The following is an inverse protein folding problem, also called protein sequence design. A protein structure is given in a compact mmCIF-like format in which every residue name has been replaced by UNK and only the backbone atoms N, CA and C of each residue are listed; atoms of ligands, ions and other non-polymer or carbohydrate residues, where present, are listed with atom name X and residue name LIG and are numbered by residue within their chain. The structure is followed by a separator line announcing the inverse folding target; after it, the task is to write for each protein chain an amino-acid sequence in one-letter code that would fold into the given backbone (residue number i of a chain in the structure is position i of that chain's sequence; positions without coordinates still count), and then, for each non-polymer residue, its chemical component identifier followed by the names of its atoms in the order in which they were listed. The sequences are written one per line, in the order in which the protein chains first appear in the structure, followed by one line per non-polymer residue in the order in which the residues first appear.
data_IF_224140507451
#
_entry.id   IF_224140507451
#
_cell.length_a   1.000
_cell.length_b   1.000
_cell.length_c   1.000
_cell.angle_alpha   90.00
_cell.angle_beta   90.00
_cell.angle_gamma   90.00
#
_symmetry.space_group_name_H-M   'P 1'
#
loop_
_entity.id
_entity.type
_entity.pdbx_description
1 polymer ?
#
# COMPACT_ATOMS: atom_id res chain seq x y z
N UNK A 1 -13.13 26.31 -8.57
CA UNK A 1 -12.78 26.42 -7.08
C UNK A 1 -11.34 25.66 -6.72
N UNK A 2 -10.40 25.65 -6.19
CA UNK A 2 -9.59 24.99 -5.12
C UNK A 2 -10.19 24.41 -3.74
N UNK A 3 -10.16 23.56 -3.21
CA UNK A 3 -10.86 23.03 -1.36
C UNK A 3 -9.48 21.91 -1.15
N UNK A 4 -9.56 21.77 -0.45
CA UNK A 4 -8.99 21.03 0.82
C UNK A 4 -10.08 19.44 1.03
N UNK A 5 -9.49 18.60 0.88
CA UNK A 5 -10.49 17.30 0.90
C UNK A 5 -11.05 17.18 2.42
N UNK A 6 -11.36 16.47 3.34
CA UNK A 6 -12.09 16.45 4.00
C UNK A 6 -10.87 15.22 5.15
N UNK A 7 -10.78 14.94 5.94
CA UNK A 7 -9.98 13.73 6.60
C UNK A 7 -10.55 12.34 6.36
N UNK A 8 -9.77 11.75 6.11
CA UNK A 8 -9.70 10.33 5.55
C UNK A 8 -10.44 10.28 3.77
N UNK A 9 -10.21 11.64 3.23
CA UNK A 9 -10.15 11.36 1.89
C UNK A 9 -9.03 10.43 1.34
N UNK A 10 -9.55 10.40 0.05
CA UNK A 10 -7.90 9.40 -0.96
C UNK A 10 -7.28 11.02 -1.24
N UNK A 11 -8.14 11.92 -2.13
CA UNK A 11 -7.80 13.44 -2.44
C UNK A 11 -7.00 13.87 -0.99
N UNK A 12 -5.78 14.90 -1.54
CA UNK A 12 -5.59 15.81 -0.26
C UNK A 12 -6.49 16.92 -0.81
N UNK A 13 -6.65 17.21 -2.08
CA UNK A 13 -7.27 18.36 -2.65
C UNK A 13 -7.91 18.14 -3.61
N UNK A 14 -9.26 19.03 -3.84
CA UNK A 14 -10.46 19.26 -5.01
C UNK A 14 -9.84 20.54 -6.05
N UNK A 15 -10.03 20.67 -7.03
CA UNK A 15 -9.83 21.51 -8.10
C UNK A 15 -10.48 21.38 -8.75
N UNK A 16 -11.64 21.81 -9.16
CA UNK A 16 -12.88 22.08 -10.21
C UNK A 16 -13.60 20.30 -9.87
N UNK A 17 -13.92 20.18 -8.62
CA UNK A 17 -14.61 18.59 -8.58
C UNK A 17 -13.61 17.53 -8.95
N UNK A 18 -12.02 17.99 -9.30
CA UNK A 18 -10.94 16.54 -9.77
C UNK A 18 -10.37 16.41 -8.31
N UNK A 19 -10.35 15.35 -8.02
CA UNK A 19 -9.63 14.90 -6.94
C UNK A 19 -7.64 14.68 -7.09
N UNK A 20 -7.23 15.00 -6.57
CA UNK A 20 -5.79 14.87 -6.52
C UNK A 20 -5.04 14.44 -4.94
N UNK A 21 -4.38 13.05 -5.29
CA UNK A 21 -4.19 12.86 -3.83
C UNK A 21 -2.12 13.38 -4.20
N UNK A 22 -1.45 14.33 -3.39
CA UNK A 22 -0.46 14.84 -3.27
C UNK A 22 0.72 13.98 -2.81
N UNK A 23 2.07 13.64 -3.37
CA UNK A 23 2.56 12.84 -3.24
C UNK A 23 4.06 14.33 -3.20
N UNK A 24 4.72 14.37 -1.57
CA UNK A 24 5.71 15.18 -1.59
C UNK A 24 7.18 14.41 -1.46
N UNK A 25 8.55 14.57 -2.17
CA UNK A 25 9.57 14.06 -1.16
C UNK A 25 10.37 14.83 -0.75
N UNK A 26 9.96 16.03 0.19
CA UNK A 26 10.30 16.56 0.79
C UNK A 26 10.96 15.91 2.26
N UNK A 27 9.95 14.92 2.32
CA UNK A 27 10.15 14.11 3.88
C UNK A 27 10.38 12.73 3.66
N UNK A 28 9.75 12.02 4.88
CA UNK A 28 10.27 10.77 4.22
C UNK A 28 9.20 9.97 3.31
N UNK A 29 9.90 8.64 2.42
CA UNK A 29 8.90 8.86 1.12
C UNK A 29 7.14 8.05 1.02
N UNK A 30 6.70 9.07 0.14
CA UNK A 30 5.27 8.41 0.17
C UNK A 30 5.05 7.19 0.46
N UNK A 31 4.11 6.97 1.21
CA UNK A 31 3.61 5.53 1.50
C UNK A 31 2.31 5.71 0.54
N UNK A 32 1.96 4.42 -0.34
CA UNK A 32 1.37 4.23 -1.01
C UNK A 32 -0.19 3.77 -0.37
N UNK A 33 0.67 2.58 0.63
CA UNK A 33 -0.13 1.45 1.67
C UNK A 33 0.27 1.89 3.19
N UNK A 34 -0.59 2.08 3.82
CA UNK A 34 -0.13 2.04 5.47
C UNK A 34 -0.44 1.05 5.52
N UNK A 35 0.24 0.46 6.88
CA UNK A 35 0.61 -0.93 7.26
C UNK A 35 -1.11 -1.77 7.76
N UNK A 36 -1.38 -1.90 6.03
CA UNK A 36 -2.56 -2.85 6.29
C UNK A 36 -2.70 -4.91 6.44
N UNK A 37 -3.38 -4.70 7.28
CA UNK A 37 -3.18 -6.21 7.82
C UNK A 37 -4.05 -7.00 6.77
N UNK A 38 -3.20 -8.29 7.15
CA UNK A 38 -4.45 -9.61 5.52
C UNK A 38 -5.81 -9.15 5.06
N UNK A 39 -6.40 -8.80 6.35
CA UNK A 39 -8.05 -9.10 6.02
C UNK A 39 -8.57 -7.81 5.21
N UNK A 40 -7.38 -6.58 5.04
CA UNK A 40 -7.62 -5.38 4.53
C UNK A 40 -7.69 -5.33 2.71
N UNK A 41 -6.41 -6.25 3.09
CA UNK A 41 -6.08 -6.48 1.70
C UNK A 41 -6.56 -7.86 0.81
N UNK A 42 -7.21 -8.49 1.82
CA UNK A 42 -8.68 -10.10 1.48
C UNK A 42 -9.71 -8.40 0.94
N UNK A 43 -9.89 -7.84 1.77
CA UNK A 43 -11.20 -7.42 1.31
C UNK A 43 -11.24 -6.44 0.35
N UNK A 44 -10.13 -5.87 -0.35
CA UNK A 44 -9.91 -5.61 -1.93
C UNK A 44 -10.11 -6.61 -2.73
N UNK A 45 -9.18 -7.32 -2.33
CA UNK A 45 -8.95 -8.48 -3.29
C UNK A 45 -10.46 -9.03 -3.85
N UNK A 46 -11.62 -9.43 -3.14
CA UNK A 46 -12.67 -9.84 -2.89
C UNK A 46 -13.37 -8.75 -3.20
N UNK A 47 -13.69 -7.01 -4.01
CA UNK A 47 -14.05 -6.28 -3.99
C UNK A 47 -13.62 -6.20 -5.71
N UNK A 48 -12.90 -6.56 -6.20
CA UNK A 48 -11.82 -6.75 -7.30
C UNK A 48 -11.95 -7.56 -8.13
N UNK A 49 -12.75 -8.69 -7.54
CA UNK A 49 -12.91 -10.49 -7.73
C UNK A 49 -11.45 -10.84 -8.12
N UNK A 50 -10.30 -10.51 -7.28
CA UNK A 50 -8.72 -10.89 -7.76
C UNK A 50 -8.89 -12.08 -6.39
N UNK A 51 -7.78 -13.24 -6.51
CA UNK A 51 -7.81 -14.06 -6.24
C UNK A 51 -6.34 -13.55 -4.83
N UNK A 52 -6.22 -13.71 -4.31
CA UNK A 52 -5.57 -13.20 -2.80
C UNK A 52 -4.33 -14.62 -2.77
N UNK A 53 -4.43 -15.82 -2.97
CA UNK A 53 -3.03 -16.40 -3.07
C UNK A 53 -2.35 -16.04 -3.66
N UNK A 54 -2.11 -15.79 -4.60
CA UNK A 54 -0.34 -14.97 -5.16
C UNK A 54 0.09 -14.29 -4.00
N UNK A 55 -0.66 -13.35 -3.67
CA UNK A 55 -0.04 -12.54 -2.40
C UNK A 55 0.37 -13.25 -1.28
N UNK A 56 -0.28 -13.93 -0.68
CA UNK A 56 -0.20 -14.73 -0.04
C UNK A 56 1.14 -15.64 0.26
N UNK A 57 1.33 -16.43 -0.97
CA UNK A 57 2.52 -16.89 -1.47
C UNK A 57 3.66 -15.92 -1.42
N UNK A 58 4.07 -14.29 -1.85
CA UNK A 58 4.94 -13.17 -2.29
C UNK A 58 5.20 -13.27 -0.65
N UNK A 59 4.08 -12.56 0.43
CA UNK A 59 4.50 -12.56 2.07
C UNK A 59 4.92 -13.67 2.62
N UNK A 60 4.68 -14.87 1.99
CA UNK A 60 5.63 -16.32 2.63
C UNK A 60 6.94 -16.36 2.23
N UNK A 61 7.32 -15.87 0.93
CA UNK A 61 8.33 -16.09 0.34
C UNK A 61 9.40 -14.60 0.76
N UNK A 62 8.86 -13.29 0.70
CA UNK A 62 9.26 -12.12 2.10
C UNK A 62 9.70 -12.87 3.35
N UNK A 63 8.94 -13.51 4.39
CA UNK A 63 9.33 -13.67 5.35
C UNK A 63 10.82 -15.00 5.26
N UNK A 64 10.67 -15.82 4.27
CA UNK A 64 11.62 -16.73 3.98
C UNK A 64 12.77 -16.43 4.34
N UNK A 65 12.98 -15.43 2.95
CA UNK A 65 13.74 -14.69 2.43
C UNK A 65 14.82 -13.69 3.62
N UNK A 66 13.72 -12.75 4.72
CA UNK A 66 14.33 -12.48 5.99
C UNK A 66 14.50 -13.32 7.10
N UNK A 67 14.17 -14.52 6.78
CA UNK A 67 14.52 -15.20 7.84
C UNK A 67 15.79 -16.44 7.28
N UNK A 68 15.73 -16.04 6.37
CA UNK A 68 17.36 -16.68 5.97
C UNK A 68 18.45 -15.19 5.78
N UNK A 69 18.10 -13.97 6.32
CA UNK A 69 18.78 -13.01 6.24
C UNK A 69 19.51 -12.64 4.87
N UNK A 70 18.88 -13.30 4.20
CA UNK A 70 19.03 -12.66 2.32
C UNK A 70 18.45 -10.94 2.11
N UNK A 71 17.32 -10.94 3.04
CA UNK A 71 17.26 -9.48 2.69
C UNK A 71 16.09 -9.00 4.00
N UNK A 72 16.49 -7.42 4.17
CA UNK A 72 15.95 -6.88 5.34
C UNK A 72 14.58 -6.77 5.32
N UNK A 73 14.39 -6.09 6.77
CA UNK A 73 12.46 -5.65 7.12
C UNK A 73 12.26 -4.79 5.17
N UNK A 74 12.99 -3.47 4.88
CA UNK A 74 12.49 -3.09 4.07
C UNK A 74 13.31 -3.84 2.50
N UNK A 75 12.10 -4.22 1.69
CA UNK A 75 13.03 -4.60 0.43
C UNK A 75 12.50 -3.74 -0.83
N UNK A 76 13.29 -2.80 -1.29
CA UNK A 76 13.22 -2.71 -2.62
C UNK A 76 12.88 -3.22 -3.68
N UNK A 77 11.75 -3.09 -4.93
CA UNK A 77 11.95 -3.53 -6.43
C UNK A 77 13.35 -3.40 -7.16
N UNK A 78 14.49 -2.31 -6.61
CA UNK A 78 15.65 -2.04 -7.11
C UNK A 78 16.52 -3.66 -6.52
N UNK A 79 16.14 -4.38 -5.78
CA UNK A 79 17.03 -5.36 -5.44
C UNK A 79 16.24 -6.54 -6.10
N UNK A 80 16.94 -7.23 -6.90
CA UNK A 80 16.36 -8.32 -7.77
C UNK A 80 16.19 -9.40 -6.61
N UNK A 81 16.31 -10.00 -5.26
CA UNK A 81 15.77 -10.59 -4.48
C UNK A 81 14.34 -10.10 -3.60
N UNK A 82 13.81 -9.08 -4.43
CA UNK A 82 12.35 -8.61 -3.71
C UNK A 82 11.55 -9.85 -4.18
N UNK A 83 10.46 -9.91 -3.52
CA UNK A 83 9.22 -11.08 -3.63
C UNK A 83 8.38 -10.20 -4.88
N UNK A 84 8.53 -9.10 -4.54
CA UNK A 84 7.16 -8.28 -5.42
C UNK A 84 7.98 -8.09 -6.50
N UNK A 85 8.93 -7.97 -7.01
CA UNK A 85 9.16 -7.51 -8.22
C UNK A 85 8.53 -7.90 -9.70
N UNK A 86 8.76 -9.27 -9.82
CA UNK A 86 8.10 -10.01 -10.79
C UNK A 86 6.38 -10.08 -10.74
N UNK A 87 6.00 -9.27 -9.79
CA UNK A 87 4.70 -9.30 -9.69
C UNK A 87 3.75 -7.96 -10.04
N UNK A 88 3.97 -6.73 -10.77
CA UNK A 88 3.63 -5.91 -10.74
C UNK A 88 2.31 -5.87 -11.47
N UNK A 89 1.91 -7.09 -12.47
CA UNK A 89 0.77 -6.93 -13.00
C UNK A 89 -0.57 -7.45 -12.20
N UNK A 90 0.22 -8.67 -11.58
CA UNK A 90 -1.02 -9.11 -10.07
C UNK A 90 -1.14 -7.60 -9.44
N UNK A 91 -0.29 -7.36 -8.51
CA UNK A 91 -0.67 -5.88 -8.05
C UNK A 91 -1.17 -4.60 -8.44
N UNK A 92 -0.75 -4.17 -9.78
CA UNK A 92 -1.16 -3.07 -10.40
C UNK A 92 -2.32 -2.71 -9.83
N UNK A 93 -3.94 -3.92 -10.03
CA UNK A 93 -4.76 -3.26 -9.62
C UNK A 93 -5.55 -3.02 -7.96
N UNK A 94 -4.66 -3.79 -7.49
CA UNK A 94 -4.70 -3.86 -5.79
C UNK A 94 -3.97 -2.59 -5.15
N UNK A 95 -2.72 -2.46 -5.60
CA UNK A 95 -1.91 -0.91 -5.67
C UNK A 95 -3.25 0.91 -5.97
N UNK A 96 -3.66 0.14 -7.05
CA UNK A 96 -4.03 0.96 -8.13
C UNK A 96 -5.64 1.75 -6.72
N UNK A 97 -6.33 0.66 -6.11
CA UNK A 97 -7.32 0.69 -5.10
C UNK A 97 -7.18 1.66 -4.15
N UNK A 98 -5.49 1.26 -3.67
CA UNK A 98 -4.95 1.80 -2.64
C UNK A 98 -4.62 3.60 -2.59
N UNK A 99 -4.17 3.62 -4.10
CA UNK A 99 -3.59 4.48 -4.13
C UNK A 99 -4.99 5.89 -4.59
N UNK A 100 -5.99 5.03 -5.44
CA UNK A 100 -7.32 5.83 -6.16
C UNK A 100 -8.40 5.90 -5.18
N UNK A 101 -9.26 5.06 -4.69
CA UNK A 101 -10.06 4.27 -4.24
C UNK A 101 -10.38 4.07 -2.98
N UNK A 102 -9.89 3.97 -2.21
CA UNK A 102 -10.12 3.46 -0.96
C UNK A 102 -8.69 3.21 -0.47
N UNK A 103 -9.35 2.18 1.29
CA UNK A 103 -8.12 1.88 2.24
C UNK A 103 -8.61 0.21 2.46
N UNK A 104 -8.02 -0.70 2.68
CA UNK A 104 -8.35 -1.63 3.50
C UNK A 104 -9.59 -1.66 4.03
N UNK A 105 -10.23 -1.14 4.64
CA UNK A 105 -11.68 -0.91 5.35
C UNK A 105 -12.59 -0.76 4.50
N UNK A 106 -12.31 0.20 3.47
CA UNK A 106 -13.52 0.43 2.47
C UNK A 106 -13.20 1.61 1.40
N UNK A 107 -14.36 1.56 0.28
CA UNK A 107 -13.76 2.72 -0.50
C UNK A 107 -14.03 4.15 0.13
N UNK A 108 -13.27 5.04 -0.59
CA UNK A 108 -13.33 6.56 0.00
C UNK A 108 -14.60 7.30 -0.32
N UNK A 109 -15.29 8.09 0.35
CA UNK A 109 -16.28 8.84 0.11
C UNK A 109 -15.81 10.40 -1.25
N UNK A 110 -14.71 10.38 -0.87
CA UNK A 110 -13.64 11.14 -1.96
C UNK A 110 -12.28 10.61 -2.45
N UNK A 111 -12.56 9.74 -3.44
CA UNK A 111 -11.08 8.94 -4.23
C UNK A 111 -10.82 10.31 -4.98
N UNK A 112 -9.37 9.91 -5.08
CA UNK A 112 -8.68 10.66 -6.43
C UNK A 112 -8.58 9.98 -7.09
N UNK A 113 -8.77 11.24 -8.43
CA UNK A 113 -8.74 11.21 -9.79
C UNK A 113 -7.33 10.82 -10.86
N UNK A 114 -6.44 11.67 -9.85
CA UNK A 114 -4.78 11.71 -10.56
C UNK A 114 -3.98 11.73 -9.08
N UNK A 115 -2.66 11.34 -9.39
CA UNK A 115 -1.81 11.51 -8.45
C UNK A 115 -0.88 12.89 -8.95
N UNK A 116 -0.71 14.00 -7.90
CA UNK A 116 0.19 14.82 -8.08
C UNK A 116 1.48 14.95 -7.48
N UNK A 117 2.63 14.53 -8.37
CA UNK A 117 4.12 14.24 -7.44
C UNK A 117 4.90 15.44 -7.77
N UNK A 118 5.22 15.63 -6.76
CA UNK A 118 5.75 17.07 -6.19
C UNK A 118 7.36 16.71 -6.07
N UNK A 119 8.17 17.08 -6.76
CA UNK A 119 9.79 16.94 -6.27
C UNK A 119 9.86 17.99 -4.97
N UNK A 120 9.51 19.43 -5.60
CA UNK A 120 9.78 20.63 -4.81
C UNK A 120 8.03 21.50 -5.00
N UNK A 121 7.69 21.57 -3.63
CA UNK A 121 6.04 22.14 -3.65
C UNK A 121 6.11 23.81 -4.26
N UNK A 122 7.32 23.95 -4.05
CA UNK A 122 7.68 25.48 -4.14
C UNK A 122 8.02 26.05 -5.98
N UNK A 123 8.28 24.77 -6.38
CA UNK A 123 8.85 24.75 -8.30
C UNK A 123 8.02 24.25 -9.13
N UNK A 124 6.85 24.92 -9.46
CA UNK A 124 5.66 24.04 -10.18
C UNK A 124 6.18 23.62 -11.72
N UNK A 125 7.58 23.41 -12.11
CA UNK A 125 8.27 23.08 -13.13
C UNK A 125 8.30 21.59 -12.74
N UNK A 126 8.27 21.19 -11.44
CA UNK A 126 8.83 19.75 -10.90
C UNK A 126 7.75 18.94 -10.25
N UNK A 127 6.39 19.09 -10.74
CA UNK A 127 5.25 18.80 -10.01
C UNK A 127 4.99 18.26 -11.69
N UNK A 128 4.27 16.84 -11.75
CA UNK A 128 3.93 16.02 -12.58
C UNK A 128 2.70 15.43 -12.08
N UNK A 129 1.81 15.33 -13.27
CA UNK A 129 0.31 14.79 -13.08
C UNK A 129 0.32 13.10 -13.42
N UNK A 130 -0.35 12.27 -12.35
CA UNK A 130 -0.41 10.71 -13.29
C UNK A 130 -1.61 10.25 -12.91
N UNK A 131 -2.13 9.53 -13.60
CA UNK A 131 -3.41 8.17 -13.28
C UNK A 131 -3.31 7.21 -12.92
N UNK A 132 -3.92 6.56 -12.93
CA UNK A 132 -4.36 5.30 -12.26
C UNK A 132 -3.87 4.28 -13.95
N UNK A 133 -3.31 4.75 -14.99
CA UNK A 133 -2.80 3.94 -16.30
C UNK A 133 -1.58 4.03 -15.93
N UNK A 134 -1.11 5.06 -15.54
CA UNK A 134 0.67 5.16 -15.29
C UNK A 134 1.35 5.53 -14.40
N UNK A 135 0.78 5.68 -13.22
CA UNK A 135 1.74 6.23 -11.84
C UNK A 135 2.55 4.98 -11.32
N UNK A 136 1.86 3.46 -11.69
CA UNK A 136 2.41 2.70 -10.75
C UNK A 136 3.74 2.08 -11.78
N UNK A 137 3.38 2.21 -12.99
CA UNK A 137 4.64 2.07 -13.97
C UNK A 137 5.72 3.08 -13.45
N UNK A 138 5.40 4.45 -13.47
CA UNK A 138 6.72 5.51 -12.78
C UNK A 138 7.60 4.88 -11.78
N UNK A 139 6.54 4.17 -10.48
CA UNK A 139 7.18 4.09 -9.31
C UNK A 139 7.82 2.55 -9.21
N UNK A 140 7.32 1.57 -10.22
CA UNK A 140 7.53 0.63 -9.94
C UNK A 140 8.79 -0.07 -8.97
N UNK A 141 9.66 0.13 -9.75
CA UNK A 141 11.21 0.06 -9.18
C UNK A 141 11.76 0.88 -8.29
N UNK A 142 10.92 1.77 -7.79
CA UNK A 142 11.33 2.67 -6.75
C UNK A 142 10.35 2.27 -5.15
N UNK A 143 9.39 0.90 -5.44
CA UNK A 143 9.04 0.44 -4.49
C UNK A 143 9.81 0.20 -3.64
N UNK A 144 9.14 0.44 -2.19
CA UNK A 144 9.63 -0.24 -0.95
C UNK A 144 8.71 -1.20 -0.05
N UNK A 145 8.77 -2.43 -0.20
CA UNK A 145 7.78 -3.27 0.71
C UNK A 145 8.07 -3.52 1.68
N UNK A 146 7.25 -3.62 3.18
CA UNK A 146 7.95 -4.00 4.45
C UNK A 146 6.73 -4.80 5.14
N UNK A 147 6.81 -5.77 5.71
CA UNK A 147 5.96 -6.53 6.89
C UNK A 147 6.27 -5.71 8.53
N UNK A 148 4.96 -5.09 9.00
CA UNK A 148 5.58 -4.18 10.35
C UNK A 148 3.69 -5.08 10.98
N UNK A 149 4.64 -4.24 12.00
CA UNK A 149 3.30 -4.74 13.44
C UNK A 149 2.54 -3.71 13.76
N UNK A 150 2.38 -2.73 12.99
CA UNK A 150 1.65 -1.72 13.35
C UNK A 150 0.24 -1.58 12.37
N UNK A 151 -0.59 -1.60 12.92
CA UNK A 151 -2.13 -1.73 11.95
C UNK A 151 -2.59 -3.78 12.72
N UNK A 152 -1.81 -4.23 12.70
CA UNK A 152 -1.95 -5.46 13.50
C UNK A 152 -2.40 -5.87 14.51
N UNK A 153 -3.52 -6.45 14.75
CA UNK A 153 -4.01 -7.01 16.35
C UNK A 153 -3.95 -8.46 16.01
N UNK A 154 -3.24 -9.21 16.99
CA UNK A 154 -3.32 -10.91 17.21
C UNK A 154 -4.18 -11.03 17.91
N UNK A 155 -4.55 -9.75 18.67
CA UNK A 155 -6.29 -10.23 19.83
C UNK A 155 -7.31 -9.74 19.05
N UNK A 156 -7.71 -10.04 18.23
CA UNK A 156 -8.77 -10.01 17.62
C UNK A 156 -10.09 -11.22 18.20
N UNK A 157 -10.30 -11.15 19.11
CA UNK A 157 -11.30 -11.66 20.17
C UNK A 157 -12.65 -11.61 19.96
N UNK A 158 -12.81 -10.64 19.90
CA UNK A 158 -14.93 -10.27 19.82
C UNK A 158 -15.10 -10.86 18.83
N UNK A 159 -16.72 -11.29 18.63
CA UNK A 159 -17.03 -12.46 17.71
C UNK A 159 -17.07 -11.60 16.25
N UNK A 160 -17.59 -10.30 16.01
CA UNK A 160 -17.62 -9.40 15.27
C UNK A 160 -16.21 -9.06 14.43
N UNK A 161 -15.08 -10.18 14.92
CA UNK A 161 -13.79 -9.66 14.69
C UNK A 161 -13.01 -11.22 14.69
N UNK A 162 -13.55 -12.44 14.84
CA UNK A 162 -13.49 -13.51 14.32
C UNK A 162 -12.02 -13.46 12.91
N UNK A 163 -13.27 -12.77 11.82
CA UNK A 163 -13.05 -13.46 10.43
C UNK A 163 -11.40 -12.44 10.22
N UNK A 164 -11.43 -11.52 11.27
CA UNK A 164 -10.33 -10.37 11.09
C UNK A 164 -8.81 -11.19 11.50
N UNK A 165 -9.12 -11.99 12.43
CA UNK A 165 -8.11 -12.73 13.37
C UNK A 165 -7.74 -14.29 12.34
N UNK A 166 -8.77 -14.77 11.48
CA UNK A 166 -8.56 -15.68 11.09
C UNK A 166 -7.61 -15.47 9.86
N UNK A 167 -8.55 -14.56 8.78
CA UNK A 167 -8.00 -13.45 7.90
C UNK A 167 -5.93 -13.70 7.92
N UNK A 168 -5.57 -13.08 9.16
CA UNK A 168 -4.89 -12.65 9.51
C UNK A 168 -3.74 -13.87 10.05
N UNK A 169 -3.71 -14.71 10.24
CA UNK A 169 -2.93 -15.78 10.48
C UNK A 169 -1.92 -16.17 9.18
N UNK A 170 -2.35 -16.33 8.09
CA UNK A 170 -1.33 -16.62 7.35
C UNK A 170 -0.06 -15.58 7.05
N UNK A 171 -0.33 -14.32 7.59
CA UNK A 171 0.36 -13.52 7.53
C UNK A 171 1.35 -12.86 8.72
N UNK A 172 1.14 -13.33 9.56
CA UNK A 172 1.34 -13.41 11.60
C UNK A 172 2.24 -14.15 11.74
N UNK A 173 3.64 -13.34 11.59
CA UNK A 173 4.84 -13.92 11.92
C UNK A 173 5.68 -13.07 13.09
N UNK A 174 6.50 -14.14 14.30
CA UNK A 174 7.06 -13.58 14.80
C UNK A 174 8.47 -13.42 14.47
N UNK A 175 8.68 -12.21 14.39
CA UNK A 175 10.14 -11.80 13.88
C UNK A 175 11.20 -10.62 14.92
N UNK A 176 12.01 -10.54 15.20
CA UNK A 176 12.89 -9.79 16.24
C UNK A 176 11.97 -9.50 17.46
N UNK A 177 11.37 -10.39 18.15
CA UNK A 177 10.47 -10.59 19.22
C UNK A 177 9.17 -9.61 19.17
N UNK A 178 8.52 -9.00 17.91
CA UNK A 178 7.69 -8.82 17.40
C UNK A 178 7.03 -9.65 16.56
N UNK A 179 5.05 -9.34 16.62
CA UNK A 179 4.63 -10.31 15.65
C UNK A 179 4.16 -8.88 14.63
N UNK A 180 4.81 -9.34 13.27
CA UNK A 180 4.67 -9.31 11.74
C UNK A 180 3.57 -9.28 10.98
N UNK A 181 2.26 -8.51 11.03
CA UNK A 181 1.63 -8.99 10.22
C UNK A 181 1.12 -7.67 9.12
N UNK A 182 1.14 -6.68 9.13
CA UNK A 182 0.71 -5.63 8.00
C UNK A 182 1.62 -5.25 6.93
N UNK A 183 1.20 -5.40 6.02
CA UNK A 183 1.89 -4.78 4.37
C UNK A 183 2.54 -3.02 4.30
N UNK A 184 2.81 -2.68 4.44
CA UNK A 184 3.24 -1.39 4.21
C UNK A 184 4.25 -1.32 2.44
N UNK A 185 3.64 -0.33 1.68
CA UNK A 185 4.12 0.02 0.45
C UNK A 185 4.72 1.43 0.84
N UNK A 186 5.60 2.19 -0.01
CA UNK A 186 6.23 3.58 -0.42
C UNK A 186 7.09 3.51 -1.58
N UNK A 187 6.91 4.77 -2.37
CA UNK A 187 7.94 4.87 -2.90
C UNK A 187 8.97 5.64 -2.79
N UNK A 188 10.01 5.04 -2.57
CA UNK A 188 11.72 6.09 -2.87
C UNK A 188 11.69 7.09 -3.58
#
# INVERSE_FOLDING_TARGET
GASKAPTGAKADVYINDVGYSVKSHRSAPPALVNHTPRWGWKRICDSLQVDITPLDEIVAEYFRLRSAGEIGEDVGNDNSLSPFLNHKEYLRPILNYFLFTGTGVGDSMYPANYVLDCADPYDINTWKLYDHTNYLDLVWDRLVFSMRNKGFNPRYTRPNDLWKNAACSLWAHRFDGSIKGSLHVRAK
#
